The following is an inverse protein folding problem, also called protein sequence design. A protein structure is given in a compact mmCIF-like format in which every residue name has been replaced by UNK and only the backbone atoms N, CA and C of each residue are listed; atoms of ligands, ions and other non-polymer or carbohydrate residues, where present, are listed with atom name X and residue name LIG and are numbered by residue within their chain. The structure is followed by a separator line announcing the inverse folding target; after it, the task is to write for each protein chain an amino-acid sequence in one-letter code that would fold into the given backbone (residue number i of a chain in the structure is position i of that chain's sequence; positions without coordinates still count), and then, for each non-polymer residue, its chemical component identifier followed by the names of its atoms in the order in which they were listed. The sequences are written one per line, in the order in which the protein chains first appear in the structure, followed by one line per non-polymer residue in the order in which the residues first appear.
data_IF_299714319475
#
_entry.id   IF_299714319475
#
_cell.length_a   1.000
_cell.length_b   1.000
_cell.length_c   1.000
_cell.angle_alpha   90.00
_cell.angle_beta   90.00
_cell.angle_gamma   90.00
#
_symmetry.space_group_name_H-M   'P 1'
#
loop_
_entity.id
_entity.type
_entity.pdbx_description
1 polymer ?
#
# COMPACT_ATOMS: atom_id res chain seq x y z
N UNK A 1 17.45 -6.69 2.27
CA UNK A 1 17.02 -6.39 2.81
C UNK A 1 15.79 -5.86 2.46
N UNK A 2 14.31 -6.03 2.84
CA UNK A 2 12.84 -5.67 2.69
C UNK A 2 13.23 -4.04 2.71
N UNK A 3 12.44 -3.40 1.85
CA UNK A 3 12.39 -1.86 1.96
C UNK A 3 10.72 -1.92 3.10
N UNK A 4 11.38 -0.99 4.13
CA UNK A 4 10.61 -1.33 5.21
C UNK A 4 9.24 -0.28 4.79
N UNK A 5 9.18 0.42 3.71
CA UNK A 5 8.03 1.38 2.95
C UNK A 5 7.19 0.86 2.05
N UNK A 6 7.95 0.04 1.49
CA UNK A 6 7.35 -0.98 0.88
C UNK A 6 6.06 -2.08 1.35
N UNK A 7 7.07 -2.66 2.04
CA UNK A 7 6.20 -3.27 3.00
C UNK A 7 4.89 -2.73 3.81
N UNK A 8 5.65 -1.75 4.13
CA UNK A 8 4.06 -0.37 4.89
C UNK A 8 2.95 -0.78 3.46
N UNK A 9 3.26 -0.16 2.68
CA UNK A 9 2.27 0.33 1.59
C UNK A 9 1.74 -0.78 1.19
N UNK A 10 2.63 -2.41 1.00
CA UNK A 10 1.21 -3.32 0.94
C UNK A 10 0.40 -4.05 1.89
N UNK A 11 0.67 -3.57 3.36
CA UNK A 11 0.04 -4.42 4.71
C UNK A 11 -0.85 -3.58 5.36
N UNK A 12 -0.25 -1.91 4.96
CA UNK A 12 -1.27 -1.35 5.82
C UNK A 12 -2.73 -0.71 5.18
N UNK A 13 -3.23 -0.47 6.29
CA UNK A 13 -4.68 -0.12 6.00
C UNK A 13 -5.40 1.16 5.50
N UNK A 14 -5.82 1.89 4.72
CA UNK A 14 -5.85 3.10 4.35
C UNK A 14 -6.28 4.15 5.76
N UNK A 15 -5.18 5.36 5.76
CA UNK A 15 -5.34 6.57 6.28
C UNK A 15 -4.02 5.49 7.93
N UNK A 16 -3.41 4.66 7.34
CA UNK A 16 -2.30 4.29 8.17
C UNK A 16 -1.01 5.02 7.89
N UNK A 17 -0.41 5.42 8.99
CA UNK A 17 0.78 6.28 8.71
C UNK A 17 2.35 5.60 9.05
N UNK A 18 3.02 5.50 8.57
CA UNK A 18 4.63 5.16 9.14
C UNK A 18 5.49 6.34 9.74
N UNK A 19 6.10 6.09 10.49
CA UNK A 19 7.17 7.14 10.60
C UNK A 19 8.47 7.36 10.11
N UNK A 20 9.11 8.36 9.53
CA UNK A 20 10.00 8.60 8.75
C UNK A 20 11.35 9.36 10.31
N UNK A 21 12.00 8.68 10.21
CA UNK A 21 13.13 8.46 11.30
C UNK A 21 14.60 8.06 10.74
N UNK A 22 15.93 8.36 11.32
CA UNK A 22 16.40 7.98 10.59
C UNK A 22 17.45 6.81 10.72
N UNK A 23 16.70 6.10 11.09
CA UNK A 23 16.52 4.31 10.54
C UNK A 23 16.37 3.72 9.18
N UNK A 24 15.20 4.48 9.08
CA UNK A 24 14.21 3.86 7.71
C UNK A 24 14.43 4.75 6.38
N UNK A 25 14.89 6.17 6.87
CA UNK A 25 14.91 7.40 5.48
C UNK A 25 15.42 7.13 4.24
N UNK A 26 16.65 6.48 4.74
CA UNK A 26 17.02 5.54 3.10
C UNK A 26 16.14 4.72 2.94
N UNK A 27 15.45 3.82 3.10
CA UNK A 27 14.76 3.04 2.39
C UNK A 27 13.38 3.79 1.56
N UNK A 28 12.85 4.94 2.10
CA UNK A 28 11.85 5.84 1.90
C UNK A 28 12.67 6.90 0.57
N UNK A 29 14.06 6.85 0.78
CA UNK A 29 14.36 7.68 -0.57
C UNK A 29 14.52 6.97 -1.70
N UNK A 30 14.98 5.66 -1.81
CA UNK A 30 15.29 4.36 -2.39
C UNK A 30 13.46 4.08 -3.22
N UNK A 31 12.89 4.52 -2.51
CA UNK A 31 11.42 4.19 -2.78
C UNK A 31 11.22 4.77 -3.57
N UNK A 32 11.23 6.44 -3.24
CA UNK A 32 11.17 7.81 -4.06
C UNK A 32 11.93 7.78 -5.45
N UNK A 33 12.89 6.70 -5.29
CA UNK A 33 13.67 6.94 -6.57
C UNK A 33 13.36 5.85 -7.84
N UNK A 34 12.25 4.89 -7.09
CA UNK A 34 11.89 4.30 -8.43
C UNK A 34 12.31 2.93 -8.14
N UNK A 35 13.67 2.39 -6.95
CA UNK A 35 14.34 1.48 -6.84
C UNK A 35 13.81 0.19 -6.63
N UNK A 36 13.06 0.57 -5.82
CA UNK A 36 11.93 -0.44 -5.12
C UNK A 36 11.02 -1.38 -5.60
N UNK A 37 11.03 -2.46 -5.92
CA UNK A 37 10.40 -3.80 -6.84
C UNK A 37 9.48 -4.18 -5.61
N UNK A 38 7.95 -4.41 -5.97
CA UNK A 38 6.96 -5.16 -5.27
C UNK A 38 6.65 -6.13 -6.12
N UNK A 39 6.56 -7.42 -4.70
CA UNK A 39 5.93 -8.61 -5.04
C UNK A 39 4.71 -8.61 -5.02
N UNK A 40 3.63 -9.01 -5.55
CA UNK A 40 2.26 -9.05 -5.18
C UNK A 40 1.38 -9.45 -6.30
N UNK A 41 -0.04 -9.99 -5.92
CA UNK A 41 -1.04 -10.40 -6.83
C UNK A 41 -1.13 -9.44 -7.48
N UNK A 42 -0.94 -10.11 -8.64
CA UNK A 42 -1.58 -9.53 -10.21
C UNK A 42 -2.90 -9.60 -10.39
N UNK A 43 -4.22 -9.09 -10.37
CA UNK A 43 -5.51 -9.18 -10.53
C UNK A 43 -5.55 -9.64 -11.97
N UNK A 44 -5.26 -8.96 -13.18
CA UNK A 44 -5.16 -9.37 -14.25
C UNK A 44 -4.49 -10.48 -14.60
N UNK A 45 -3.34 -10.67 -14.51
CA UNK A 45 -2.83 -12.32 -14.68
C UNK A 45 -3.04 -12.82 -13.68
N UNK A 46 -4.12 -13.02 -12.36
CA UNK A 46 -4.52 -14.29 -12.13
C UNK A 46 -2.96 -14.82 -11.10
N UNK A 47 -1.89 -14.18 -10.64
CA UNK A 47 -0.94 -14.71 -10.08
C UNK A 47 0.23 -14.18 -9.43
N UNK A 48 0.98 -14.62 -7.98
CA UNK A 48 2.31 -13.51 -7.55
C UNK A 48 3.17 -13.12 -9.01
N UNK A 49 3.07 -11.69 -9.33
CA UNK A 49 4.13 -11.03 -9.98
C UNK A 49 5.02 -10.13 -9.39
N UNK A 50 5.82 -9.54 -10.11
CA UNK A 50 7.02 -8.59 -9.56
C UNK A 50 6.31 -6.88 -10.39
N UNK A 51 6.13 -6.14 -9.65
CA UNK A 51 5.51 -4.89 -10.02
C UNK A 51 6.78 -4.12 -10.22
N UNK A 52 7.43 -3.32 -10.91
CA UNK A 52 8.49 -2.00 -10.83
C UNK A 52 7.82 -0.81 -10.76
N UNK A 53 8.08 -0.04 -10.10
CA UNK A 53 7.55 1.70 -10.22
C UNK A 53 8.40 2.02 -11.17
N UNK A 54 7.12 3.42 -11.92
CA UNK A 54 7.51 4.27 -12.79
C UNK A 54 8.01 5.20 -11.75
N UNK A 55 9.30 6.28 -12.78
CA UNK A 55 9.36 7.56 -12.24
C UNK A 55 8.71 8.58 -11.84
N UNK A 56 8.43 8.89 -10.61
CA UNK A 56 7.82 9.91 -10.49
C UNK A 56 7.52 11.03 -11.00
N UNK A 57 6.92 11.58 -11.79
CA UNK A 57 6.68 12.54 -12.66
C UNK A 57 6.14 13.98 -12.12
N UNK A 58 6.76 14.93 -12.28
CA UNK A 58 5.92 15.98 -11.89
C UNK A 58 6.03 17.07 -13.07
N UNK A 59 5.04 18.31 -13.06
CA UNK A 59 4.90 19.30 -14.21
C UNK A 59 5.37 20.98 -13.60
N UNK A 60 6.38 21.76 -13.44
CA UNK A 60 6.61 23.04 -13.31
C UNK A 60 6.48 23.83 -14.39
N UNK A 61 6.17 25.02 -13.92
CA UNK A 61 6.41 25.88 -14.89
C UNK A 61 7.22 27.34 -15.16
N UNK A 62 8.24 27.21 -15.53
CA UNK A 62 9.88 28.00 -16.22
C UNK A 62 9.58 29.19 -16.80
N UNK A 63 10.12 30.18 -16.25
CA UNK A 63 9.66 31.38 -17.34
C UNK A 63 9.38 32.87 -16.95
N UNK A 64 9.96 34.27 -16.86
CA UNK A 64 9.09 35.13 -16.43
C UNK A 64 7.83 35.44 -17.15
N UNK A 65 6.86 36.10 -16.02
CA UNK A 65 5.34 36.22 -16.75
C UNK A 65 5.55 36.38 -18.40
N UNK A 66 4.80 35.13 -18.71
CA UNK A 66 4.57 35.76 -20.24
C UNK A 66 4.72 34.67 -21.29
N UNK A 67 6.08 34.01 -20.93
CA UNK A 67 6.91 33.02 -21.37
C UNK A 67 6.92 31.77 -20.70
N UNK A 68 5.80 31.36 -20.10
CA UNK A 68 5.94 30.34 -19.16
C UNK A 68 6.08 28.52 -19.89
N UNK A 69 6.68 28.15 -19.64
CA UNK A 69 7.16 26.78 -20.65
C UNK A 69 6.97 25.92 -19.17
N UNK A 70 5.97 24.76 -19.52
CA UNK A 70 6.02 23.50 -18.64
C UNK A 70 6.91 22.57 -18.81
N UNK A 71 8.09 22.03 -17.77
CA UNK A 71 8.78 21.58 -18.01
C UNK A 71 8.02 20.82 -16.81
N UNK A 72 8.63 18.95 -17.29
CA UNK A 72 8.55 17.86 -16.82
C UNK A 72 9.75 16.95 -16.29
N UNK A 73 9.63 16.87 -14.97
CA UNK A 73 10.61 15.94 -14.37
C UNK A 73 10.41 14.78 -13.55
N UNK A 74 11.54 14.27 -13.21
CA UNK A 74 11.62 12.68 -12.83
C UNK A 74 11.89 13.26 -11.03
N UNK A 75 11.50 13.16 -10.06
CA UNK A 75 11.17 13.28 -8.59
C UNK A 75 12.85 12.35 -8.12
N UNK A 76 13.04 11.31 -8.94
CA UNK A 76 14.16 10.25 -8.54
C UNK A 76 15.71 10.92 -8.66
N UNK A 77 15.63 11.28 -10.17
CA UNK A 77 16.44 12.43 -11.21
C UNK A 77 17.04 13.54 -10.19
N UNK A 78 15.28 14.20 -9.39
CA UNK A 78 16.34 15.66 -8.80
C UNK A 78 16.39 15.08 -7.29
N UNK A 79 16.12 13.90 -6.49
CA UNK A 79 16.70 13.49 -5.78
C UNK A 79 18.11 12.92 -5.64
N UNK A 80 18.42 12.43 -6.50
CA UNK A 80 19.90 12.12 -7.34
C UNK A 80 20.78 13.16 -7.55
N UNK A 81 20.14 14.09 -7.99
CA UNK A 81 20.72 15.47 -8.12
C UNK A 81 21.42 16.14 -6.86
N UNK A 82 19.96 16.10 -5.97
CA UNK A 82 20.26 16.79 -4.65
C UNK A 82 21.07 16.20 -3.93
N UNK A 83 21.43 14.52 -3.82
CA UNK A 83 21.97 13.90 -3.16
C UNK A 83 23.57 14.13 -3.54
N UNK A 84 23.69 14.08 -5.10
CA UNK A 84 25.52 14.32 -5.26
C UNK A 84 25.67 15.36 -5.54
N UNK A 85 24.78 16.82 -5.14
CA UNK A 85 24.98 18.34 -4.67
C UNK A 85 26.04 18.14 -3.33
N UNK A 86 25.22 17.91 -2.20
CA UNK A 86 25.08 17.25 -0.74
C UNK A 86 26.64 16.47 -0.72
N UNK A 87 26.81 15.87 -2.27
CA UNK A 87 28.03 14.74 -1.63
C UNK A 87 29.32 15.67 -2.15
N UNK A 88 29.26 16.46 -3.71
CA UNK A 88 30.31 17.16 -3.94
C UNK A 88 30.64 18.46 -2.82
N UNK A 89 29.72 18.55 -1.40
CA UNK A 89 30.62 19.55 -0.71
C UNK A 89 31.39 18.39 0.38
N UNK A 90 32.51 19.39 0.88
CA UNK A 90 33.27 18.73 2.41
C UNK A 90 32.22 18.30 3.28
N UNK A 91 31.59 19.13 3.68
CA UNK A 91 30.31 18.61 4.79
C UNK A 91 29.65 18.09 4.55
N UNK A 92 29.69 16.52 3.78
CA UNK A 92 28.92 15.20 3.84
C UNK A 92 29.38 14.46 5.02
N UNK A 93 30.29 14.49 5.48
CA UNK A 93 30.97 13.08 6.67
C UNK A 93 30.52 13.75 7.79
N UNK A 94 29.86 14.79 7.93
CA UNK A 94 29.27 15.04 9.34
C UNK A 94 27.51 15.12 9.17
N UNK A 95 26.67 15.23 8.34
CA UNK A 95 25.47 15.08 8.04
C UNK A 95 24.31 13.85 8.70
N UNK A 96 23.97 13.75 9.56
CA UNK A 96 22.49 12.39 9.51
C UNK A 96 22.14 12.18 7.91
N UNK A 97 21.59 10.75 7.72
CA UNK A 97 20.35 10.49 6.53
C UNK A 97 19.05 11.74 6.84
N UNK A 98 18.86 11.85 8.63
CA UNK A 98 17.21 12.45 9.09
C UNK A 98 17.73 14.10 8.72
N UNK A 99 18.98 14.30 7.95
CA UNK A 99 19.37 16.30 8.18
C UNK A 99 19.45 16.12 6.65
N UNK A 100 19.68 14.87 5.97
CA UNK A 100 19.50 14.99 4.56
C UNK A 100 18.48 14.72 3.47
N UNK A 101 17.80 14.44 4.69
CA UNK A 101 15.84 14.07 4.13
C UNK A 101 15.11 15.38 4.04
N UNK A 102 15.41 15.94 5.81
CA UNK A 102 14.92 17.13 5.90
C UNK A 102 15.45 17.91 4.96
N UNK A 103 16.55 18.12 4.37
CA UNK A 103 16.82 19.33 3.23
C UNK A 103 16.47 18.72 1.83
N UNK A 104 16.16 17.39 1.58
CA UNK A 104 15.40 17.17 0.25
C UNK A 104 14.17 17.43 0.61
N UNK A 105 13.27 16.85 1.18
CA UNK A 105 12.16 17.07 1.29
C UNK A 105 11.58 18.84 1.68
N UNK A 106 12.59 19.76 2.32
CA UNK A 106 12.52 20.96 1.96
C UNK A 106 12.39 21.59 0.47
N UNK A 107 13.29 21.17 -0.21
CA UNK A 107 13.09 21.68 -1.78
C UNK A 107 12.32 21.00 -2.76
N UNK A 108 11.54 20.01 -2.54
CA UNK A 108 10.72 18.94 -3.19
C UNK A 108 9.53 19.24 -2.26
N UNK A 109 9.13 19.78 -1.05
CA UNK A 109 8.01 19.78 -0.42
C UNK A 109 6.80 20.87 -0.93
N UNK A 110 6.47 21.41 -1.92
CA UNK A 110 5.97 22.06 -2.33
C UNK A 110 5.30 21.55 -3.39
N UNK A 111 5.73 20.56 -4.30
CA UNK A 111 5.10 19.98 -5.56
C UNK A 111 4.99 18.54 -4.89
N UNK A 112 5.39 17.77 -4.14
CA UNK A 112 5.48 16.31 -3.80
C UNK A 112 4.66 15.75 -2.49
N UNK A 113 3.85 16.77 -1.75
CA UNK A 113 3.73 16.16 -0.17
C UNK A 113 2.27 15.02 -0.64
N UNK A 114 1.38 15.16 -1.85
CA UNK A 114 0.86 13.98 -2.46
C UNK A 114 1.14 13.31 -3.84
N UNK A 115 1.43 11.99 -3.45
CA UNK A 115 2.11 11.62 -4.64
C UNK A 115 1.62 10.44 -4.94
N UNK A 116 1.32 9.95 -5.94
CA UNK A 116 1.19 8.54 -6.85
C UNK A 116 2.35 7.61 -7.30
N UNK A 117 2.53 6.61 -6.59
CA UNK A 117 3.46 5.68 -6.72
C UNK A 117 2.63 4.73 -7.67
N UNK A 118 3.14 4.69 -8.97
CA UNK A 118 2.45 3.70 -9.93
C UNK A 118 3.95 2.63 -10.14
N UNK A 119 3.03 1.10 -9.76
CA UNK A 119 3.64 0.27 -10.36
C UNK A 119 2.79 -0.79 -11.48
N UNK A 120 3.84 -1.09 -12.60
CA UNK A 120 3.83 -1.94 -13.28
C UNK A 120 3.95 -3.03 -13.26
N UNK A 121 3.14 -4.35 -13.49
CA UNK A 121 3.57 -5.54 -13.86
C UNK A 121 4.34 -5.92 -14.65
N UNK A 122 5.56 -7.08 -14.34
CA UNK A 122 6.81 -7.53 -15.36
C UNK A 122 6.21 -7.93 -16.52
N UNK A 123 4.58 -8.72 -16.47
CA UNK A 123 4.04 -9.02 -17.95
C UNK A 123 3.25 -8.40 -18.63
N UNK A 124 2.70 -6.85 -18.63
CA UNK A 124 1.88 -6.63 -19.25
C UNK A 124 1.72 -5.05 -18.57
N UNK A 125 2.19 -4.05 -19.16
CA UNK A 125 2.54 -2.42 -18.65
C UNK A 125 1.16 -2.12 -18.29
N UNK A 126 -0.06 -2.70 -18.55
CA UNK A 126 -1.47 -1.85 -18.63
C UNK A 126 -2.12 -2.85 -17.40
N UNK A 127 -1.35 -3.23 -16.36
CA UNK A 127 -1.81 -3.89 -15.25
C UNK A 127 -1.01 -3.29 -14.15
N UNK A 128 -1.62 -2.25 -13.52
CA UNK A 128 -1.14 -1.83 -12.34
C UNK A 128 -1.49 -1.89 -11.20
N UNK A 129 -0.53 -1.37 -10.28
CA UNK A 129 -0.78 -1.34 -8.55
C UNK A 129 -0.20 0.31 -8.34
N UNK A 130 -1.14 0.98 -8.01
CA UNK A 130 -0.94 2.02 -7.35
C UNK A 130 -1.32 2.71 -6.38
N UNK A 131 -0.53 3.09 -5.44
CA UNK A 131 -0.14 3.69 -4.66
C UNK A 131 -0.64 4.97 -4.33
N UNK A 132 -1.74 5.89 -3.57
CA UNK A 132 -1.31 7.28 -3.22
C UNK A 132 -0.77 7.76 -1.88
N UNK A 133 -0.29 8.35 -1.44
CA UNK A 133 0.63 8.65 -0.63
C UNK A 133 1.08 10.07 0.37
N UNK A 134 0.86 10.39 1.09
CA UNK A 134 0.49 11.70 1.52
C UNK A 134 2.07 11.83 2.11
N UNK A 135 2.92 12.59 2.16
CA UNK A 135 4.59 12.85 3.02
C UNK A 135 4.36 13.92 4.05
N UNK A 136 5.10 14.15 5.02
CA UNK A 136 5.37 15.14 5.90
C UNK A 136 7.14 15.00 5.56
N UNK A 137 7.06 15.98 7.00
CA UNK A 137 8.65 15.97 7.40
C UNK A 137 8.81 14.80 8.19
N UNK A 138 7.99 13.97 8.59
CA UNK A 138 8.42 12.95 10.05
C UNK A 138 7.30 11.68 9.69
N UNK A 139 6.67 12.07 8.71
CA UNK A 139 5.64 10.35 8.35
C UNK A 139 5.17 10.55 6.70
N UNK A 140 4.85 9.51 6.55
CA UNK A 140 4.37 8.55 4.75
C UNK A 140 3.17 8.01 5.47
N UNK A 141 1.70 8.70 4.94
CA UNK A 141 0.40 8.28 5.04
C UNK A 141 0.08 7.27 3.86
N UNK A 142 -0.54 6.50 4.16
CA UNK A 142 -1.44 5.80 2.46
C UNK A 142 -2.67 6.22 2.29
N UNK A 143 -2.95 6.47 1.75
CA UNK A 143 -4.40 7.47 1.25
C UNK A 143 -5.28 6.90 0.41
N UNK A 144 -4.48 6.18 -0.39
CA UNK A 144 -5.27 5.53 -1.41
C UNK A 144 -4.42 4.20 -2.12
N UNK A 145 -5.19 3.03 -2.58
CA UNK A 145 -4.68 1.91 -3.14
C UNK A 145 -5.50 1.54 -4.38
N UNK A 146 -4.90 1.17 -5.38
CA UNK A 146 -5.89 0.29 -6.69
C UNK A 146 -4.89 -0.49 -7.42
N UNK A 147 -5.56 -2.01 -7.10
CA UNK A 147 -6.16 -2.60 -7.01
C UNK A 147 -6.36 -2.19 -5.54
N UNK A 148 -7.49 -2.68 -4.59
CA UNK A 148 -7.96 -2.47 -3.19
C UNK A 148 -7.51 -3.47 -2.63
N UNK A 149 -6.95 -3.70 -1.08
CA UNK A 149 -6.08 -5.04 -0.52
C UNK A 149 -7.24 -6.22 -0.82
N UNK A 150 -8.53 -6.01 -0.97
CA UNK A 150 -9.48 -7.02 -1.20
C UNK A 150 -9.93 -7.63 -2.33
N UNK A 151 -9.46 -6.81 -3.67
CA UNK A 151 -9.26 -7.54 -4.93
C UNK A 151 -7.97 -8.23 -4.85
N UNK A 152 -6.89 -7.85 -3.97
CA UNK A 152 -5.58 -8.59 -4.04
C UNK A 152 -5.69 -9.66 -3.19
N UNK A 153 -6.49 -10.46 -2.37
CA UNK A 153 -6.69 -11.01 -1.34
C UNK A 153 -7.80 -12.12 -1.90
N UNK A 154 -8.41 -11.47 -2.90
CA UNK A 154 -9.77 -12.90 -3.80
C UNK A 154 -9.60 -14.02 -4.11
N UNK A 155 -7.98 -14.55 -4.80
CA UNK A 155 -7.68 -15.93 -5.09
C UNK A 155 -7.27 -16.65 -3.96
N UNK A 156 -7.15 -15.99 -2.58
CA UNK A 156 -7.13 -16.80 -1.22
C UNK A 156 -8.09 -17.46 -1.06
N UNK A 157 -9.18 -16.80 -1.02
CA UNK A 157 -10.24 -16.64 -0.72
C UNK A 157 -11.29 -17.77 -1.80
N UNK A 158 -10.67 -17.75 -2.81
CA UNK A 158 -10.91 -19.07 -4.05
C UNK A 158 -10.63 -20.70 -3.48
N UNK A 159 -9.59 -20.60 -2.79
CA UNK A 159 -8.98 -21.56 -2.24
C UNK A 159 -10.15 -21.93 -1.09
N UNK A 160 -11.07 -21.74 -0.42
CA UNK A 160 -12.24 -21.60 0.43
C UNK A 160 -13.56 -22.23 -0.41
N UNK A 161 -13.69 -21.96 -1.61
CA UNK A 161 -14.65 -22.34 -2.43
C UNK A 161 -15.25 -23.80 -2.14
N UNK A 162 -14.85 -24.93 -1.56
CA UNK A 162 -15.48 -25.86 -1.12
C UNK A 162 -15.65 -25.74 0.36
N UNK A 163 -15.78 -25.11 0.77
CA UNK A 163 -16.04 -25.05 2.37
C UNK A 163 -16.89 -23.55 2.77
N UNK A 164 -17.32 -22.41 1.42
CA UNK A 164 -17.77 -21.60 1.75
C UNK A 164 -18.61 -21.42 0.26
N UNK A 165 -20.31 -20.53 1.17
CA UNK A 165 -21.16 -20.64 -0.30
C UNK A 165 -20.37 -19.04 -0.63
N UNK A 166 -20.76 -18.84 -1.69
CA UNK A 166 -20.90 -17.69 -2.64
C UNK A 166 -21.19 -16.38 -2.02
N UNK A 167 -21.92 -16.20 -1.28
CA UNK A 167 -22.79 -15.08 -0.30
C UNK A 167 -21.39 -15.23 0.75
N UNK A 168 -21.05 -15.70 1.47
CA UNK A 168 -20.04 -15.98 2.52
C UNK A 168 -18.38 -15.51 1.81
N UNK A 169 -18.25 -15.32 0.32
CA UNK A 169 -17.23 -15.09 0.00
C UNK A 169 -17.35 -14.11 -0.08
N UNK A 170 -18.63 -13.20 -0.93
CA UNK A 170 -18.57 -12.09 -1.10
C UNK A 170 -18.90 -10.99 0.29
N UNK A 171 -19.19 -11.50 0.76
CA UNK A 171 -19.13 -11.29 2.48
C UNK A 171 -17.76 -10.84 3.21
N UNK A 172 -17.09 -11.96 2.90
CA UNK A 172 -15.68 -11.68 3.55
C UNK A 172 -14.68 -10.87 2.79
N UNK A 173 -15.13 -10.80 1.11
CA UNK A 173 -14.10 -9.88 0.66
C UNK A 173 -14.48 -8.16 1.18
N UNK A 174 -16.08 -8.24 1.83
CA UNK A 174 -16.44 -6.74 2.02
C UNK A 174 -15.73 -6.85 3.58
N UNK A 175 -16.06 -7.54 4.55
CA UNK A 175 -15.20 -7.23 5.54
C UNK A 175 -13.80 -7.26 5.70
N UNK A 176 -12.56 -7.78 4.72
CA UNK A 176 -11.29 -7.13 4.29
C UNK A 176 -11.20 -5.83 3.78
N UNK A 177 -12.35 -5.37 2.67
CA UNK A 177 -12.53 -4.22 2.44
C UNK A 177 -12.67 -2.91 3.27
N UNK A 178 -13.36 -3.33 4.31
CA UNK A 178 -13.82 -2.58 5.72
C UNK A 178 -12.98 -2.63 6.71
N UNK A 179 -12.23 -3.26 6.28
CA UNK A 179 -11.02 -3.79 7.33
C UNK A 179 -9.75 -2.67 7.21
N UNK A 180 -9.19 -3.19 5.76
CA UNK A 180 -7.88 -1.91 4.85
C UNK A 180 -8.59 -0.73 4.78
N UNK A 181 -9.81 -0.38 5.16
CA UNK A 181 -10.20 0.98 5.63
C UNK A 181 -10.55 2.15 6.79
N UNK A 182 -9.66 0.93 7.63
CA UNK A 182 -10.06 1.15 9.26
C UNK A 182 -11.01 1.04 10.09
N UNK A 183 -12.77 0.57 9.31
CA UNK A 183 -13.76 -0.05 10.05
C UNK A 183 -13.98 -0.95 10.42
N UNK A 184 -12.80 -1.67 11.45
CA UNK A 184 -13.03 -3.04 11.80
C UNK A 184 -14.37 -3.36 12.77
N UNK A 185 -15.30 -2.36 13.41
CA UNK A 185 -16.68 -3.03 13.92
C UNK A 185 -17.52 -2.99 12.65
N UNK A 186 -17.37 -3.08 11.34
CA UNK A 186 -18.02 -2.93 10.17
C UNK A 186 -17.81 -4.35 9.56
N UNK A 187 -16.45 -4.69 9.56
CA UNK A 187 -15.85 -5.86 9.41
C UNK A 187 -16.13 -7.24 10.24
N UNK A 188 -16.33 -6.88 11.59
CA UNK A 188 -16.32 -7.96 12.65
C UNK A 188 -18.03 -8.47 12.33
N UNK A 189 -18.92 -7.49 12.02
CA UNK A 189 -20.45 -7.93 11.81
C UNK A 189 -20.25 -8.54 10.34
N UNK A 190 -19.64 -8.65 9.32
CA UNK A 190 -19.77 -9.50 8.48
C UNK A 190 -18.64 -11.13 8.92
N UNK A 191 -17.62 -10.78 9.28
CA UNK A 191 -17.10 -11.75 10.25
C UNK A 191 -17.71 -12.87 10.67
N UNK A 192 -18.52 -12.45 11.67
CA UNK A 192 -19.57 -12.92 12.80
C UNK A 192 -20.39 -13.76 12.22
N UNK A 193 -21.68 -12.69 10.88
CA UNK A 193 -22.54 -13.75 10.16
C UNK A 193 -21.96 -15.10 9.82
N UNK A 194 -20.62 -15.03 8.93
CA UNK A 194 -19.96 -15.88 8.29
C UNK A 194 -20.04 -17.12 9.32
N UNK A 195 -18.84 -16.94 9.79
CA UNK A 195 -18.97 -17.92 11.18
C UNK A 195 -19.89 -18.36 12.05
N UNK A 196 -21.01 -17.52 12.43
CA UNK A 196 -22.46 -17.92 12.77
C UNK A 196 -23.28 -19.02 11.20
N UNK A 197 -23.25 -18.94 10.18
CA UNK A 197 -23.67 -19.63 9.58
C UNK A 197 -22.84 -21.31 9.30
N UNK A 198 -21.66 -20.86 9.28
CA UNK A 198 -20.60 -21.99 9.47
C UNK A 198 -20.68 -23.44 10.61
N UNK A 199 -21.54 -22.71 11.82
CA UNK A 199 -21.37 -23.28 12.93
C UNK A 199 -22.63 -23.73 12.87
N UNK A 200 -23.59 -23.54 12.08
CA UNK A 200 -25.07 -24.16 11.70
C UNK A 200 -24.69 -24.77 10.73
N UNK A 201 -24.04 -24.55 9.87
CA UNK A 201 -23.77 -25.35 8.70
C UNK A 201 -23.19 -27.12 9.32
N UNK A 202 -22.42 -26.87 10.02
CA UNK A 202 -21.46 -28.21 10.95
C UNK A 202 -22.63 -28.86 12.21
N UNK A 203 -23.06 -28.46 12.59
CA UNK A 203 -25.02 -28.33 13.24
C UNK A 203 -25.53 -29.56 12.70
N UNK A 204 -25.88 -28.77 11.48
CA UNK A 204 -26.96 -29.64 10.61
C UNK A 204 -26.36 -31.00 9.79
N UNK A 205 -24.49 -30.68 9.59
CA UNK A 205 -24.26 -31.81 9.34
C UNK A 205 -23.35 -33.25 10.41
N UNK A 206 -23.56 -32.50 11.64
CA UNK A 206 -23.52 -33.05 12.71
C UNK A 206 -24.94 -34.65 13.39
N UNK A 207 -25.78 -34.25 13.01
CA UNK A 207 -27.04 -34.43 13.34
C UNK A 207 -27.32 -34.63 14.74
N UNK A 208 -27.91 -35.70 14.63
CA UNK A 208 -27.89 -35.89 16.28
C UNK A 208 -26.72 -36.49 17.35
N UNK A 209 -25.53 -36.08 16.58
CA UNK A 209 -24.18 -35.90 17.48
C UNK A 209 -24.02 -34.91 18.45
N UNK A 210 -24.86 -33.65 18.06
CA UNK A 210 -24.92 -32.37 18.53
C UNK A 210 -26.14 -32.51 19.38
N UNK A 211 -26.00 -31.94 21.22
CA UNK A 211 -26.89 -32.14 21.81
C UNK A 211 -27.69 -30.47 22.16
N UNK A 212 -28.59 -30.79 22.14
CA UNK A 212 -29.35 -29.28 21.35
C UNK A 212 -29.15 -28.16 22.31
N UNK A 213 -29.35 -28.66 23.64
CA UNK A 213 -29.66 -27.71 24.65
C UNK A 213 -28.07 -27.17 25.17
N UNK A 214 -27.03 -28.20 25.09
CA UNK A 214 -25.65 -27.50 24.98
C UNK A 214 -25.12 -26.49 24.08
N UNK A 215 -25.63 -26.71 23.01
CA UNK A 215 -25.39 -26.41 21.53
C UNK A 215 -26.06 -24.53 21.98
N UNK A 216 -26.85 -25.06 22.34
CA UNK A 216 -27.91 -23.04 22.35
C UNK A 216 -26.98 -22.42 23.83
N UNK A 217 -26.41 -23.02 24.89
CA UNK A 217 -26.25 -22.57 25.99
C UNK A 217 -24.87 -22.11 25.69
N UNK A 218 -23.75 -22.28 24.41
CA UNK A 218 -22.59 -21.75 23.97
C UNK A 218 -22.52 -20.96 23.22
N UNK A 219 -24.13 -20.27 23.29
CA UNK A 219 -23.81 -19.31 21.97
C UNK A 219 -24.17 -18.31 22.99
#
# INVERSE_FOLDING_TARGET
MENIFATFLQTAGLYDSKEICEDNIADLIELLKGNVKISAYCKECRQERVFHMKPIEYYFETGPEGDEEIRCASLGEEIESLQNMIFSTKARQEKSSAEEWKWINWQIADTTRLMKLEYICSMDEKHHLDYIILTTDNSMMKIGQYPSIADMTFPELDAYKHVTSKQDRKELGTAIGLFASGIGAGSYVYLRRILERLIYQAKATAGDKVNDEKFEQAR
#
